data_IF_850063645601
#
_entry.id   IF_850063645601
#
_cell.length_a   1.000
_cell.length_b   1.000
_cell.length_c   1.000
_cell.angle_alpha   90.00
_cell.angle_beta   90.00
_cell.angle_gamma   90.00
#
_symmetry.space_group_name_H-M   'P 1'
#
loop_
_entity.id
_entity.type
_entity.pdbx_description
1 polymer ?
#
# COMPACT_ATOMS: atom_id res chain seq x y z
N UNK A 1 22.22 15.78 -11.56
CA UNK A 1 22.29 15.46 -13.10
C UNK A 1 20.43 15.72 -12.92
N UNK A 2 20.21 17.47 -13.98
CA UNK A 2 19.20 17.36 -14.28
C UNK A 2 18.10 16.75 -15.50
N UNK A 3 17.42 15.40 -14.94
CA UNK A 3 16.53 14.47 -15.37
C UNK A 3 15.72 15.76 -16.77
N UNK A 4 15.45 14.55 -17.79
CA UNK A 4 14.47 15.72 -18.28
C UNK A 4 13.24 14.85 -18.50
N UNK A 5 12.24 16.66 -18.43
CA UNK A 5 11.30 16.86 -17.84
C UNK A 5 10.40 15.77 -18.69
N UNK A 6 10.57 15.52 -19.87
CA UNK A 6 9.47 14.76 -20.70
C UNK A 6 9.39 13.29 -19.93
N UNK A 7 10.79 12.82 -19.01
CA UNK A 7 11.05 11.43 -19.16
C UNK A 7 10.23 11.70 -17.66
N UNK A 8 10.31 12.52 -16.85
CA UNK A 8 9.47 12.74 -15.58
C UNK A 8 8.84 12.44 -15.62
N UNK A 9 7.57 13.14 -16.58
CA UNK A 9 6.05 13.36 -17.15
C UNK A 9 5.83 11.54 -17.53
N UNK A 10 6.60 11.47 -18.24
CA UNK A 10 6.37 9.76 -18.70
C UNK A 10 6.42 8.79 -16.97
N UNK A 11 7.83 8.75 -16.80
CA UNK A 11 7.02 8.18 -15.49
C UNK A 11 6.42 8.73 -14.55
N UNK A 12 5.91 9.64 -14.45
CA UNK A 12 4.77 10.28 -13.05
C UNK A 12 3.27 9.42 -13.94
N UNK A 13 3.42 9.76 -14.66
CA UNK A 13 1.49 9.02 -15.99
C UNK A 13 1.93 7.96 -15.54
N UNK A 14 3.24 6.77 -15.75
CA UNK A 14 2.96 5.43 -15.28
C UNK A 14 2.67 5.23 -14.13
N UNK A 15 3.81 5.46 -12.68
CA UNK A 15 3.15 5.12 -11.90
C UNK A 15 1.82 5.54 -11.40
N UNK A 16 1.16 6.66 -11.75
CA UNK A 16 -0.30 7.18 -11.74
C UNK A 16 -1.57 5.82 -12.36
N UNK A 17 -0.81 5.55 -13.17
CA UNK A 17 -1.40 4.50 -13.95
C UNK A 17 -1.51 3.31 -13.46
N UNK A 18 -0.36 2.76 -12.87
CA UNK A 18 -0.01 1.59 -12.07
C UNK A 18 -1.06 1.48 -11.05
N UNK A 19 -0.79 2.33 -9.98
CA UNK A 19 -1.57 2.98 -9.20
C UNK A 19 -3.59 2.91 -8.97
N UNK A 20 -3.61 3.41 -9.79
CA UNK A 20 -5.11 3.03 -10.11
C UNK A 20 -5.60 1.71 -10.92
N UNK A 21 -4.88 0.69 -11.55
CA UNK A 21 -4.75 -0.19 -12.04
C UNK A 21 -4.82 -1.07 -10.63
N UNK A 22 -3.78 -1.08 -10.02
CA UNK A 22 -3.65 -1.35 -8.23
C UNK A 22 -5.31 -1.50 -7.49
N UNK A 23 -5.74 -0.31 -7.56
CA UNK A 23 -7.29 0.02 -7.06
C UNK A 23 -8.69 -0.91 -7.81
N UNK A 24 -8.08 -0.85 -9.10
CA UNK A 24 -9.04 -1.64 -9.87
C UNK A 24 -9.10 -3.30 -9.78
N UNK A 25 -8.07 -3.42 -9.83
CA UNK A 25 -7.87 -4.94 -9.26
C UNK A 25 -8.58 -5.54 -8.02
N UNK A 26 -7.83 -4.36 -7.41
CA UNK A 26 -8.55 -4.41 -5.33
C UNK A 26 -10.16 -4.87 -5.80
N UNK A 27 -10.63 -3.72 -5.71
CA UNK A 27 -12.25 -3.56 -6.43
C UNK A 27 -12.54 -4.60 -6.48
N UNK A 28 -12.03 -5.12 -8.17
CA UNK A 28 -12.53 -6.33 -8.85
C UNK A 28 -12.93 -7.57 -8.18
N UNK A 29 -11.86 -7.73 -7.59
CA UNK A 29 -11.43 -9.20 -6.89
C UNK A 29 -11.79 -9.79 -5.75
N UNK A 30 -12.21 -8.67 -4.88
CA UNK A 30 -12.69 -8.46 -3.11
C UNK A 30 -13.99 -9.03 -3.24
N UNK A 31 -14.09 -9.43 -2.28
CA UNK A 31 -15.33 -10.45 -1.89
C UNK A 31 -16.24 -9.63 -0.90
N UNK A 32 -15.93 -8.46 -0.52
CA UNK A 32 -16.43 -7.73 1.03
C UNK A 32 -17.23 -6.43 0.07
N UNK A 33 -18.19 -6.23 0.31
CA UNK A 33 -18.95 -5.20 0.31
C UNK A 33 -18.09 -3.41 0.36
N UNK A 34 -18.07 -4.15 1.51
CA UNK A 34 -17.15 -3.03 2.67
C UNK A 34 -16.03 -2.30 1.13
N UNK A 35 -15.26 -3.25 0.25
CA UNK A 35 -14.33 -2.80 -0.55
C UNK A 35 -14.64 -2.60 -1.70
N UNK A 36 -15.92 -3.45 -2.05
CA UNK A 36 -15.44 -2.91 -3.65
C UNK A 36 -17.25 -2.04 -4.05
N UNK A 37 -17.88 -2.00 -2.97
CA UNK A 37 -18.91 -1.42 -3.12
C UNK A 37 -18.85 -0.07 -2.28
N UNK A 38 -18.64 0.16 -0.83
CA UNK A 38 -17.79 1.14 -0.40
C UNK A 38 -16.53 1.34 -0.71
N UNK A 39 -16.06 0.72 -1.28
CA UNK A 39 -14.84 1.36 -1.88
C UNK A 39 -13.59 1.85 -0.46
N UNK A 40 -13.76 1.13 0.57
CA UNK A 40 -13.31 1.20 2.01
C UNK A 40 -11.50 0.53 1.58
N UNK A 41 -10.90 1.42 1.13
CA UNK A 41 -9.56 1.06 0.34
C UNK A 41 -8.91 1.87 0.18
N UNK A 42 -7.65 1.31 -0.37
CA UNK A 42 -6.86 2.53 -1.00
C UNK A 42 -5.18 1.73 -1.52
N UNK A 43 -4.39 2.60 -2.67
CA UNK A 43 -3.52 1.49 -2.90
C UNK A 43 -2.69 2.94 -3.34
N UNK A 44 -1.31 2.70 -3.34
CA UNK A 44 -0.39 3.71 -3.78
C UNK A 44 0.97 2.85 -3.95
N UNK A 45 2.03 3.38 -4.39
CA UNK A 45 3.38 3.40 -4.63
C UNK A 45 4.12 4.24 -4.21
N UNK A 46 4.95 3.59 -3.14
CA UNK A 46 6.24 4.23 -2.44
C UNK A 46 7.53 4.33 -3.14
N UNK A 47 8.15 5.09 -2.68
CA UNK A 47 9.76 4.92 -3.12
C UNK A 47 10.71 3.86 -2.07
N UNK A 48 12.10 3.73 -2.24
CA UNK A 48 12.59 2.64 -1.57
C UNK A 48 12.50 2.91 0.35
N UNK A 49 12.38 4.07 0.18
CA UNK A 49 12.59 4.62 1.64
C UNK A 49 10.86 4.64 2.31
N UNK A 50 10.04 4.48 1.66
CA UNK A 50 8.30 4.08 2.04
C UNK A 50 7.76 5.80 1.94
N UNK A 51 8.25 6.71 1.10
CA UNK A 51 8.09 7.92 0.91
C UNK A 51 6.73 7.98 -0.53
N UNK A 52 5.44 8.18 -0.31
CA UNK A 52 4.32 8.27 -1.21
C UNK A 52 4.75 8.98 -2.60
N UNK A 53 4.69 8.28 -3.61
CA UNK A 53 5.32 8.86 -4.78
C UNK A 53 4.24 8.87 -5.84
N UNK A 54 3.15 7.54 -5.80
CA UNK A 54 1.83 7.95 -6.63
C UNK A 54 1.01 7.10 -5.72
N UNK A 55 -0.55 7.55 -5.94
CA UNK A 55 -1.52 6.94 -5.10
C UNK A 55 -2.37 6.86 -6.57
N UNK A 56 -2.62 5.17 -6.46
CA UNK A 56 -4.53 5.39 -7.15
C UNK A 56 -5.84 6.12 -6.35
N UNK A 57 -7.06 5.49 -7.12
CA UNK A 57 -8.33 6.17 -5.76
C UNK A 57 -8.46 5.18 -4.98
N UNK A 58 -9.40 5.59 -3.91
CA UNK A 58 -9.81 5.39 -2.52
C UNK A 58 -9.75 6.36 -1.45
N UNK A 59 -9.87 5.85 -0.37
CA UNK A 59 -10.30 6.74 0.72
C UNK A 59 -8.80 7.88 1.14
N UNK A 60 -9.12 9.30 1.21
CA UNK A 60 -7.57 9.46 1.62
C UNK A 60 -6.85 9.62 2.59
N UNK A 61 -7.49 9.00 3.63
CA UNK A 61 -7.09 8.68 4.91
C UNK A 61 -6.28 7.50 4.64
N UNK A 62 -6.69 6.33 3.88
CA UNK A 62 -5.92 4.99 3.47
C UNK A 62 -4.92 5.42 2.93
N UNK A 63 -4.62 6.18 1.75
CA UNK A 63 -3.68 6.68 1.17
C UNK A 63 -2.67 7.02 1.78
N UNK A 64 -3.00 7.92 2.37
CA UNK A 64 -2.30 9.01 3.79
C UNK A 64 -1.34 8.21 4.63
N UNK A 65 -1.69 6.71 4.82
CA UNK A 65 -1.71 5.79 5.73
C UNK A 65 -0.42 5.25 5.25
N UNK A 66 -0.13 4.94 3.81
CA UNK A 66 0.48 4.51 3.37
C UNK A 66 1.96 3.92 3.31
N UNK A 67 2.54 5.51 3.76
CA UNK A 67 3.70 5.86 3.88
C UNK A 67 4.22 5.28 5.43
N UNK A 68 3.48 5.88 6.18
CA UNK A 68 3.74 5.06 7.34
C UNK A 68 3.69 3.51 7.95
N UNK A 69 2.81 3.12 7.72
CA UNK A 69 2.65 1.41 7.53
C UNK A 69 4.50 0.81 6.46
N UNK A 70 4.61 1.28 5.22
CA UNK A 70 5.71 0.95 4.52
C UNK A 70 6.91 1.36 5.64
N UNK A 71 6.94 2.71 6.02
CA UNK A 71 8.19 2.87 6.68
C UNK A 71 8.14 2.11 7.73
N UNK A 72 6.89 1.74 8.39
CA UNK A 72 7.31 0.59 9.70
C UNK A 72 7.57 -0.58 9.69
N UNK A 73 6.80 -0.95 8.53
CA UNK A 73 7.86 -2.36 7.72
C UNK A 73 9.09 -2.56 7.88
N UNK A 74 9.73 -1.41 7.02
CA UNK A 74 11.24 -0.86 6.36
C UNK A 74 12.17 -1.08 8.23
N UNK A 75 11.33 -0.16 9.05
CA UNK A 75 12.54 0.18 10.38
C UNK A 75 12.25 -1.72 11.20
N UNK A 76 11.01 -2.82 10.94
CA UNK A 76 10.97 -3.59 11.78
C UNK A 76 11.63 -4.55 10.33
N UNK A 77 11.65 -4.21 9.77
CA UNK A 77 12.48 -6.02 8.63
C UNK A 77 13.36 -5.41 7.38
N UNK A 78 13.63 -4.29 7.66
CA UNK A 78 14.32 -3.89 6.26
C UNK A 78 15.44 -4.87 6.11
N UNK A 79 16.69 -5.28 6.80
CA UNK A 79 17.48 -5.60 6.67
C UNK A 79 17.25 -7.56 6.30
N UNK A 80 15.80 -7.77 6.44
CA UNK A 80 15.58 -9.44 5.88
C UNK A 80 14.88 -9.00 4.63
N UNK A 81 14.54 -7.95 3.74
CA UNK A 81 13.19 -7.98 3.08
C UNK A 81 14.35 -8.08 1.75
N UNK A 82 13.36 -9.22 0.58
CA UNK A 82 13.65 -10.19 0.21
C UNK A 82 12.99 -9.63 -1.44
N UNK A 83 13.52 -9.79 -2.82
CA UNK A 83 12.39 -9.68 -3.79
C UNK A 83 11.41 -11.25 -3.74
N UNK A 84 10.13 -10.86 -4.19
CA UNK A 84 9.32 -11.84 -3.99
C UNK A 84 8.56 -12.20 -2.58
N UNK A 85 9.04 -11.10 -1.86
CA UNK A 85 8.38 -11.21 -0.20
C UNK A 85 6.90 -10.40 -0.35
N UNK A 86 6.17 -10.51 0.41
CA UNK A 86 4.69 -9.84 0.69
C UNK A 86 4.84 -9.80 2.36
N UNK A 87 4.78 -8.44 2.42
CA UNK A 87 4.89 -8.01 4.01
C UNK A 87 2.99 -7.65 4.52
N UNK A 88 2.83 -8.06 5.42
CA UNK A 88 1.38 -7.67 6.12
C UNK A 88 1.70 -6.56 7.67
N UNK A 89 0.88 -5.79 7.75
CA UNK A 89 1.31 -5.11 8.88
C UNK A 89 -0.65 -4.60 8.96
N UNK A 90 -1.38 -4.65 10.06
CA UNK A 90 -2.30 -4.36 10.83
C UNK A 90 -2.47 -3.66 12.17
N UNK A 91 -1.45 -3.28 12.59
CA UNK A 91 -0.75 -2.22 13.91
C UNK A 91 -1.39 -0.85 14.04
N UNK A 92 -2.18 -0.63 14.44
CA UNK A 92 -2.76 0.88 14.94
C UNK A 92 -2.05 1.96 15.73
N UNK A 93 -0.85 1.01 16.19
CA UNK A 93 -0.45 1.87 17.36
C UNK A 93 1.53 2.58 16.48
N UNK A 94 1.88 1.77 15.64
CA UNK A 94 2.93 1.96 15.07
C UNK A 94 2.90 1.81 13.55
N UNK A 95 2.00 0.65 13.05
CA UNK A 95 2.50 0.33 11.83
C UNK A 95 1.08 0.92 10.81
N UNK A 96 0.99 2.66 10.97
CA UNK A 96 0.73 3.62 10.08
C UNK A 96 -1.32 3.14 9.62
N UNK A 97 -2.02 2.49 10.54
CA UNK A 97 -3.05 2.13 10.63
C UNK A 97 -4.14 2.63 11.03
N UNK A 98 -5.57 2.82 11.10
CA UNK A 98 -6.57 3.24 11.99
C UNK A 98 -6.98 2.25 13.22
N UNK A 99 -7.45 1.23 12.74
CA UNK A 99 -7.77 0.44 13.22
C UNK A 99 -7.39 -0.93 13.10
N UNK A 100 -7.47 -2.24 13.70
CA UNK A 100 -7.32 -3.83 13.46
C UNK A 100 -7.71 -4.60 12.05
N UNK A 101 -8.56 -3.65 11.86
CA UNK A 101 -9.53 -4.46 10.87
C UNK A 101 -8.50 -4.04 9.33
N UNK A 102 -7.90 -3.06 9.39
CA UNK A 102 -7.36 -2.02 8.13
C UNK A 102 -5.91 -2.62 8.09
N UNK A 103 -6.03 -3.83 7.06
CA UNK A 103 -4.78 -4.44 6.99
C UNK A 103 -4.27 -3.86 5.62
N UNK A 104 -2.73 -3.35 5.85
CA UNK A 104 -1.93 -3.30 4.27
C UNK A 104 -1.00 -4.22 4.20
N UNK A 105 -1.06 -4.27 2.93
CA UNK A 105 -0.33 -5.39 2.30
C UNK A 105 0.73 -4.40 1.51
N UNK A 106 2.16 -5.21 1.77
CA UNK A 106 2.89 -4.38 1.26
C UNK A 106 4.03 -5.24 0.36
N UNK A 107 3.92 -5.18 -0.79
CA UNK A 107 5.15 -5.73 -1.93
C UNK A 107 6.32 -4.34 -2.03
N UNK A 108 7.67 -5.15 -2.00
CA UNK A 108 9.14 -4.70 -2.02
C UNK A 108 9.41 -4.98 -3.99
N UNK A 109 9.85 -3.62 -4.60
CA UNK A 109 9.91 -3.76 -5.73
C UNK A 109 11.53 -3.41 -6.25
N UNK A 110 11.95 -4.44 -6.19
CA UNK A 110 13.46 -4.93 -6.60
C UNK A 110 14.33 -4.27 -8.24
N UNK A 111 15.18 -3.88 -8.55
CA UNK A 111 15.96 -3.55 -9.33
C UNK A 111 17.45 -3.81 -9.37
N UNK A 112 17.85 -4.77 -10.23
CA UNK A 112 19.31 -4.96 -10.39
C UNK A 112 19.38 -5.61 -8.76
N UNK A 113 19.01 -6.17 -7.97
CA UNK A 113 18.90 -6.56 -6.46
C UNK A 113 19.25 -5.30 -5.47
N UNK A 114 18.79 -4.24 -6.21
CA UNK A 114 18.19 -3.06 -4.75
C UNK A 114 16.54 -3.14 -4.86
N UNK A 115 16.28 -2.76 -3.26
CA UNK A 115 15.19 -1.96 -3.11
C UNK A 115 14.96 -0.71 -3.51
N UNK A 116 14.16 -0.94 -5.08
CA UNK A 116 13.45 0.58 -5.80
C UNK A 116 12.19 1.43 -5.45
N UNK A 117 11.50 0.24 -5.28
CA UNK A 117 9.81 0.75 -4.67
C UNK A 117 9.24 -0.04 -3.59
N UNK A 118 8.04 0.79 -3.16
CA UNK A 118 7.11 -0.65 -2.99
C UNK A 118 5.43 -0.32 -3.64
N UNK A 119 5.01 -1.33 -3.63
CA UNK A 119 3.39 -1.52 -3.80
C UNK A 119 2.90 -1.67 -2.62
N UNK A 120 2.06 -0.85 -2.54
CA UNK A 120 1.13 -0.92 -1.02
C UNK A 120 -0.11 -1.15 -1.23
N UNK A 121 -1.12 -1.69 -0.80
CA UNK A 121 -2.67 -1.79 -0.73
C UNK A 121 -3.05 -1.70 0.81
N UNK A 122 -3.88 -0.73 0.90
CA UNK A 122 -5.06 -1.05 2.20
C UNK A 122 -6.29 -1.16 2.44
N UNK A 123 -6.84 -2.15 3.03
CA UNK A 123 -8.09 -2.11 3.01
C UNK A 123 -9.09 -2.63 3.77
N UNK A 124 -10.31 -2.40 4.50
CA UNK A 124 -10.92 -2.47 5.39
C UNK A 124 -11.82 -4.00 5.57
N UNK A 125 -11.58 -4.50 6.91
CA UNK A 125 -12.00 -5.91 6.51
C UNK A 125 -13.51 -5.72 7.83
N UNK A 126 -14.34 -6.37 7.37
CA UNK A 126 -15.70 -6.34 8.28
C UNK A 126 -15.03 -7.84 9.59
N UNK A 127 -14.05 -8.16 9.77
CA UNK A 127 -13.84 -8.93 10.64
C UNK A 127 -12.47 -9.72 10.23
N UNK A 128 -11.40 -10.17 11.36
CA UNK A 128 -10.39 -10.41 11.08
C UNK A 128 -10.08 -11.69 12.06
N UNK A 129 -11.09 -12.56 12.62
CA UNK A 129 -11.41 -13.47 13.29
C UNK A 129 -11.17 -12.88 14.93
N UNK A 130 -11.94 -11.62 15.47
CA UNK A 130 -10.99 -11.09 16.56
C UNK A 130 -11.75 -11.87 17.85
N UNK A 131 -11.80 -11.14 19.54
CA UNK A 131 -12.81 -12.11 19.95
C UNK A 131 -13.98 -11.96 20.57
N UNK A 132 -14.72 -10.55 19.81
CA UNK A 132 -16.22 -10.04 19.19
C UNK A 132 -16.39 -10.42 18.35
N UNK A 133 -17.61 -10.26 17.20
CA UNK A 133 -17.91 -9.91 16.43
C UNK A 133 -17.22 -8.81 15.55
N UNK A 134 -17.03 -8.73 14.63
CA UNK A 134 -16.12 -7.26 13.75
C UNK A 134 -15.25 -7.19 14.76
N UNK A 135 -13.82 -7.65 15.12
CA UNK A 135 -12.86 -7.91 15.14
C UNK A 135 -12.42 -6.47 16.65
N UNK A 136 -13.39 -6.72 17.66
CA UNK A 136 -13.39 -5.23 18.37
C UNK A 136 -12.84 -6.08 19.40
#
# INVERSE_FOLDING_TARGET
MTHDPVTLTVIESALAAAADEMFAILRKTAMSPIIYEVLDCGTGITDAQGRLVSSGAGIPTFVGALDKAVTHILARHGPTIRDGDLLLTNDPHDGGVTHLNDLVVALPIFHDGRLAAWAASMAHHSDIGGRTPGSM
#
